data_IF_636844833367
#
_entry.id   IF_636844833367
#
_cell.length_a   1.000
_cell.length_b   1.000
_cell.length_c   1.000
_cell.angle_alpha   90.00
_cell.angle_beta   90.00
_cell.angle_gamma   90.00
#
_symmetry.space_group_name_H-M   'P 1'
#
loop_
_entity.id
_entity.type
_entity.pdbx_description
1 polymer ?
#
# COMPACT_ATOMS: atom_id res chain seq x y z
N UNK A 1 -1.05 -4.51 25.97
CA UNK A 1 -1.44 -5.46 24.48
C UNK A 1 -2.35 -4.39 23.70
N UNK A 2 -2.22 -3.61 23.07
CA UNK A 2 -3.32 -3.40 21.86
C UNK A 2 -4.28 -4.84 21.42
N UNK A 3 -5.60 -4.42 22.01
CA UNK A 3 -6.25 -4.97 21.02
C UNK A 3 -6.50 -5.06 19.12
N UNK A 4 -6.21 -5.43 18.64
CA UNK A 4 -6.31 -5.06 17.11
C UNK A 4 -6.73 -6.52 16.39
N UNK A 5 -7.02 -5.90 14.85
CA UNK A 5 -8.10 -7.00 14.04
C UNK A 5 -7.17 -8.26 14.05
N UNK A 6 -7.58 -9.23 13.58
CA UNK A 6 -6.49 -11.16 14.04
C UNK A 6 -6.06 -10.79 12.73
N UNK A 7 -5.90 -9.80 12.09
CA UNK A 7 -4.49 -10.09 10.38
C UNK A 7 -3.59 -9.12 10.82
N UNK A 8 -3.28 -8.47 11.90
CA UNK A 8 -2.65 -7.67 12.39
C UNK A 8 -1.59 -7.55 14.02
N UNK A 9 -1.46 -9.15 13.76
CA UNK A 9 -1.07 -9.63 15.07
C UNK A 9 -0.11 -9.45 15.54
N UNK A 10 0.60 -9.45 16.43
CA UNK A 10 1.91 -8.64 17.37
C UNK A 10 3.84 -9.38 16.61
N UNK A 11 3.35 -10.19 15.96
CA UNK A 11 4.09 -11.33 15.20
C UNK A 11 4.74 -10.63 14.07
N UNK A 12 3.69 -9.66 13.43
CA UNK A 12 3.52 -9.14 12.39
C UNK A 12 3.78 -7.63 12.35
N UNK A 13 4.90 -7.01 12.85
CA UNK A 13 5.48 -5.37 13.17
C UNK A 13 4.61 -4.44 11.84
N UNK A 14 5.31 -4.98 10.95
CA UNK A 14 4.95 -4.17 9.65
C UNK A 14 3.07 -3.97 9.48
N UNK A 15 2.71 -5.13 9.68
CA UNK A 15 1.18 -5.35 9.26
C UNK A 15 0.44 -4.66 10.86
N UNK A 16 0.91 -4.63 11.60
CA UNK A 16 0.39 -3.90 12.80
C UNK A 16 0.35 -2.38 13.19
N UNK A 17 1.85 -1.82 12.29
CA UNK A 17 1.95 -0.83 12.11
C UNK A 17 0.96 -0.33 11.63
N UNK A 18 0.97 -0.59 10.14
CA UNK A 18 -0.32 -0.37 9.17
C UNK A 18 -1.07 0.05 9.70
N UNK A 19 -1.89 -1.33 9.97
CA UNK A 19 -2.91 -1.54 10.84
C UNK A 19 -3.45 -0.38 11.76
N UNK A 20 -2.40 -0.03 12.57
CA UNK A 20 -2.59 1.00 13.71
C UNK A 20 -2.67 2.83 12.66
N UNK A 21 -1.83 2.94 12.23
CA UNK A 21 -1.59 4.51 11.48
C UNK A 21 -2.02 4.81 10.09
N UNK A 22 -2.68 3.64 9.10
CA UNK A 22 -2.91 3.85 7.96
C UNK A 22 -3.89 3.24 7.78
N UNK A 23 -4.73 1.95 8.01
CA UNK A 23 -5.76 1.17 7.68
C UNK A 23 -6.70 1.91 8.13
N UNK A 24 -7.79 1.88 7.66
CA UNK A 24 -9.45 2.49 7.99
C UNK A 24 -9.27 3.87 8.12
N UNK A 25 -8.04 4.31 8.08
CA UNK A 25 -8.16 5.92 8.55
C UNK A 25 -8.59 6.49 7.15
N UNK A 26 -9.78 7.57 7.25
CA UNK A 26 -9.83 8.10 6.06
C UNK A 26 -8.98 9.13 5.51
N UNK A 27 -8.59 9.23 3.68
CA UNK A 27 -7.88 9.76 3.12
C UNK A 27 -8.46 10.60 2.18
N UNK A 28 -8.11 11.98 1.92
CA UNK A 28 -8.62 12.94 1.02
C UNK A 28 -8.05 13.28 0.45
N UNK A 29 -6.93 12.79 -0.28
CA UNK A 29 -6.06 12.83 -1.15
C UNK A 29 -5.94 12.06 -2.33
N UNK A 30 -5.98 12.68 -3.59
CA UNK A 30 -6.66 11.52 -4.63
C UNK A 30 -5.35 10.75 -5.61
N UNK A 31 -4.16 11.36 -5.58
CA UNK A 31 -2.66 10.51 -5.68
C UNK A 31 -2.61 9.34 -4.61
N UNK A 32 -2.93 9.36 -3.33
CA UNK A 32 -2.82 8.21 -2.36
C UNK A 32 -4.00 7.20 -2.75
N UNK A 33 -5.16 8.17 -3.09
CA UNK A 33 -5.87 6.79 -3.21
C UNK A 33 -5.50 6.03 -4.46
N UNK A 34 -5.21 6.71 -5.46
CA UNK A 34 -4.49 5.67 -6.60
C UNK A 34 -3.58 4.84 -6.66
N UNK A 35 -2.38 5.55 -5.15
CA UNK A 35 -1.85 4.46 -4.59
C UNK A 35 -2.37 3.26 -4.02
N UNK A 36 -3.19 3.38 -3.05
CA UNK A 36 -4.04 2.32 -2.35
C UNK A 36 -4.24 1.54 -3.72
N UNK A 37 -5.27 2.01 -4.21
CA UNK A 37 -5.95 1.35 -5.64
C UNK A 37 -5.16 0.46 -6.20
N UNK A 38 -4.26 0.86 -6.53
CA UNK A 38 -3.05 0.08 -7.40
C UNK A 38 -2.25 -1.18 -6.51
N UNK A 39 -2.20 -1.10 -5.29
CA UNK A 39 -1.36 -1.61 -4.73
C UNK A 39 -2.40 -2.98 -3.78
N UNK A 40 -4.01 -2.92 -3.77
CA UNK A 40 -5.01 -3.59 -4.04
C UNK A 40 -4.92 -4.92 -5.04
N UNK A 41 -4.62 -4.03 -6.44
CA UNK A 41 -5.00 -5.29 -7.74
C UNK A 41 -3.35 -5.78 -7.60
N UNK A 42 -1.99 -5.26 -7.19
CA UNK A 42 -0.85 -5.93 -7.18
C UNK A 42 -0.73 -7.02 -6.21
N UNK A 43 -1.73 -7.01 -5.09
CA UNK A 43 -1.95 -7.89 -4.33
C UNK A 43 -2.53 -9.35 -4.52
N UNK A 44 -3.28 -9.91 -5.78
CA UNK A 44 -3.30 -10.82 -5.89
C UNK A 44 -2.96 -12.36 -6.39
N UNK A 45 -3.25 -12.73 -5.46
CA UNK A 45 -2.55 -14.23 -5.28
C UNK A 45 -1.62 -13.50 -4.43
N UNK A 46 -1.47 -13.10 -3.87
CA UNK A 46 0.32 -12.78 -2.38
C UNK A 46 -0.72 -12.12 -0.93
N UNK A 47 0.08 -12.05 -0.48
CA UNK A 47 0.27 -11.40 1.02
C UNK A 47 -0.03 -9.92 0.92
N UNK A 48 -0.78 -9.22 1.40
CA UNK A 48 -0.22 -7.81 1.93
C UNK A 48 0.49 -7.41 2.01
N UNK A 49 1.38 -8.23 2.98
CA UNK A 49 2.81 -7.94 3.44
C UNK A 49 3.72 -7.58 2.53
N UNK A 50 3.62 -8.56 1.42
CA UNK A 50 4.56 -8.96 0.68
C UNK A 50 4.55 -7.31 -0.02
N UNK A 51 3.68 -6.95 -0.40
CA UNK A 51 2.81 -5.69 -0.76
C UNK A 51 3.41 -4.46 -0.34
N UNK A 52 3.05 -4.31 1.24
CA UNK A 52 3.57 -3.46 2.05
C UNK A 52 5.24 -3.40 2.09
N UNK A 53 5.76 -4.83 2.19
CA UNK A 53 7.57 -5.00 2.19
C UNK A 53 8.37 -4.02 0.13
N UNK A 54 7.29 -4.26 -0.03
CA UNK A 54 7.42 -3.36 -1.59
C UNK A 54 6.79 -2.53 -1.97
N UNK A 55 6.36 -1.72 -1.41
CA UNK A 55 5.57 -0.53 -1.28
C UNK A 55 6.54 0.69 -1.82
N UNK A 56 7.84 0.70 -1.02
CA UNK A 56 8.56 1.98 -1.41
C UNK A 56 9.61 1.90 -2.67
N UNK A 57 9.30 0.46 -3.57
CA UNK A 57 9.77 -0.33 -4.72
C UNK A 57 8.68 0.58 -5.39
N UNK A 58 7.90 0.24 -5.36
CA UNK A 58 6.78 0.61 -5.98
C UNK A 58 6.27 2.03 -6.27
N UNK A 59 6.28 2.86 -4.90
CA UNK A 59 6.70 4.03 -5.24
C UNK A 59 7.98 4.79 -5.84
N UNK A 60 8.84 4.38 -5.94
CA UNK A 60 10.40 4.54 -6.82
C UNK A 60 10.16 4.93 -8.58
N UNK A 61 9.20 3.43 -8.73
CA UNK A 61 9.04 2.68 -9.89
C UNK A 61 8.18 3.23 -10.84
N UNK A 62 6.74 3.56 -10.00
CA UNK A 62 5.81 4.76 -10.76
C UNK A 62 5.50 5.87 -10.42
N UNK A 63 6.79 6.46 -10.11
CA UNK A 63 6.83 8.05 -9.88
C UNK A 63 5.93 8.59 -8.87
N UNK A 64 6.08 7.82 -7.63
CA UNK A 64 5.34 8.41 -6.40
C UNK A 64 3.69 8.29 -7.02
N UNK A 65 3.42 7.04 -7.66
CA UNK A 65 2.09 6.97 -7.92
C UNK A 65 1.04 8.15 -8.37
N UNK A 66 2.14 8.82 -9.25
CA UNK A 66 1.38 10.74 -10.00
C UNK A 66 0.34 10.12 -11.36
N UNK A 67 -0.57 10.18 -11.30
CA UNK A 67 -1.26 9.41 -12.48
C UNK A 67 -0.88 10.14 -13.72
N UNK A 68 -0.62 11.16 -13.72
CA UNK A 68 0.05 12.08 -14.86
C UNK A 68 1.07 10.98 -15.26
N UNK A 69 2.26 11.33 -14.70
CA UNK A 69 3.50 10.61 -15.10
C UNK A 69 2.95 8.54 -15.63
N UNK A 70 2.33 8.59 -14.62
CA UNK A 70 2.30 6.90 -14.63
C UNK A 70 1.65 6.73 -15.71
N UNK A 71 0.63 7.39 -16.20
CA UNK A 71 -0.08 7.42 -17.85
C UNK A 71 0.82 7.35 -18.78
N UNK A 72 1.77 8.39 -18.72
CA UNK A 72 2.91 9.18 -19.76
C UNK A 72 3.71 7.71 -19.66
N UNK A 73 3.87 6.42 -18.87
CA UNK A 73 4.46 5.33 -18.98
C UNK A 73 4.46 5.03 -20.35
N UNK A 74 5.84 4.07 -21.24
CA UNK A 74 5.84 3.50 -22.41
C UNK A 74 6.31 1.93 -22.06
N UNK A 75 6.26 1.09 -23.37
CA UNK A 75 6.50 -0.53 -22.81
C UNK A 75 8.25 -0.54 -23.00
N UNK A 76 8.92 1.06 -23.19
CA UNK A 76 10.31 0.92 -22.90
C UNK A 76 10.78 1.68 -21.76
#
# INVERSE_FOLDING_TARGET
>A
MKERCSWASEDKPLLADYHDTEWGIPVHEDQKHFELLSLEGQQAGLSWELILKKREAYRTLFHHFNPEKVAAMSDE
#
